data_IF_512342496503
#
_entry.id   IF_512342496503
#
_cell.length_a   1.000
_cell.length_b   1.000
_cell.length_c   1.000
_cell.angle_alpha   90.00
_cell.angle_beta   90.00
_cell.angle_gamma   90.00
#
_symmetry.space_group_name_H-M   'P 1'
#
loop_
_entity.id
_entity.type
_entity.pdbx_description
1 polymer ?
#
# COMPACT_ATOMS: atom_id res chain seq x y z
N UNK A 1 8.08 -14.31 52.91
CA UNK A 1 8.41 -13.25 51.58
C UNK A 1 7.14 -14.25 50.82
N UNK A 2 6.04 -13.43 50.82
CA UNK A 2 4.88 -13.74 50.78
C UNK A 2 4.91 -13.25 49.35
N UNK A 3 5.00 -13.50 47.83
CA UNK A 3 5.13 -13.11 46.79
C UNK A 3 3.22 -13.08 45.84
N UNK A 4 2.82 -11.82 45.93
CA UNK A 4 1.78 -11.86 45.68
C UNK A 4 1.30 -12.31 44.40
N UNK A 5 0.53 -12.75 43.86
CA UNK A 5 0.52 -13.31 42.00
C UNK A 5 0.27 -11.53 41.66
N UNK A 6 1.43 -11.18 40.45
CA UNK A 6 1.08 -10.19 39.81
C UNK A 6 0.13 -10.38 38.57
N UNK A 7 -0.83 -9.84 39.10
CA UNK A 7 -2.48 -9.50 38.30
C UNK A 7 -1.93 -8.77 37.02
N UNK A 8 -1.59 -9.14 36.39
CA UNK A 8 -0.85 -8.29 34.85
C UNK A 8 -2.24 -8.62 33.94
N UNK A 9 -3.17 -7.86 34.34
CA UNK A 9 -4.67 -7.00 33.99
C UNK A 9 -3.74 -7.22 31.99
N UNK A 10 -3.74 -7.92 31.21
CA UNK A 10 -3.69 -7.23 29.61
C UNK A 10 -5.30 -6.06 29.88
N UNK A 11 -4.65 -4.92 29.78
CA UNK A 11 -5.86 -4.26 29.19
C UNK A 11 -6.10 -4.99 27.60
N UNK A 12 -7.10 -5.10 27.59
CA UNK A 12 -7.72 -5.67 25.94
C UNK A 12 -7.08 -4.38 25.48
N UNK A 13 -6.60 -3.79 25.03
CA UNK A 13 -6.33 -2.70 23.97
C UNK A 13 -7.62 -3.22 22.76
N UNK A 14 -8.42 -2.02 22.76
CA UNK A 14 -9.72 -1.97 21.76
C UNK A 14 -8.69 -2.98 20.67
N UNK A 15 -9.68 -3.89 20.08
CA UNK A 15 -9.13 -4.82 18.95
C UNK A 15 -8.77 -3.71 17.77
N UNK A 16 -9.70 -2.88 17.42
CA UNK A 16 -9.47 -1.93 16.63
C UNK A 16 -8.01 -1.15 16.16
N UNK A 17 -7.71 -0.90 17.37
CA UNK A 17 -6.98 -0.46 18.10
C UNK A 17 -5.01 -0.79 17.44
N UNK A 18 -5.32 -2.34 18.42
CA UNK A 18 -4.22 -3.46 17.59
C UNK A 18 -3.79 -3.01 16.47
N UNK A 19 -5.01 -3.16 15.75
CA UNK A 19 -5.44 -3.28 13.81
C UNK A 19 -4.62 -2.35 13.27
N UNK A 20 -5.02 -1.09 14.05
CA UNK A 20 -4.52 -0.05 13.59
C UNK A 20 -3.13 0.69 13.14
N UNK A 21 -2.69 -0.27 14.76
CA UNK A 21 -1.19 -0.35 15.10
C UNK A 21 0.02 -0.85 14.23
N UNK A 22 -0.98 -2.21 13.44
CA UNK A 22 -0.23 -2.54 12.96
C UNK A 22 0.28 -2.22 11.53
N UNK A 23 1.88 -2.28 11.07
CA UNK A 23 2.44 -1.36 10.14
C UNK A 23 2.33 -1.57 8.73
N UNK A 24 2.29 -1.26 8.17
CA UNK A 24 1.76 -1.39 6.22
C UNK A 24 2.68 -2.87 6.08
N UNK A 25 3.90 -2.48 6.74
CA UNK A 25 4.83 -4.16 6.30
C UNK A 25 3.74 -5.40 6.81
N UNK A 26 3.24 -5.32 8.24
CA UNK A 26 2.84 -6.22 8.30
C UNK A 26 1.90 -6.33 7.24
N UNK A 27 1.41 -6.05 6.93
CA UNK A 27 -0.39 -6.35 6.27
C UNK A 27 0.34 -6.35 5.24
N UNK A 28 1.51 -6.01 4.44
CA UNK A 28 2.04 -6.84 2.98
C UNK A 28 2.57 -8.38 2.84
N UNK A 29 3.12 -8.67 4.36
CA UNK A 29 3.45 -9.61 4.53
C UNK A 29 2.48 -10.67 4.71
N UNK A 30 1.35 -10.74 5.51
CA UNK A 30 0.21 -11.43 5.19
C UNK A 30 -0.66 -11.77 4.19
N UNK A 31 -0.56 -10.38 3.57
CA UNK A 31 -1.45 -10.54 2.46
C UNK A 31 -0.37 -11.36 0.71
N UNK A 32 0.64 -11.71 0.90
CA UNK A 32 1.56 -12.56 0.37
C UNK A 32 1.92 -13.81 0.87
N UNK A 33 1.99 -14.00 1.48
CA UNK A 33 1.45 -15.69 2.25
C UNK A 33 0.88 -16.10 1.61
N UNK A 34 1.43 -17.63 0.97
CA UNK A 34 0.93 -18.29 0.47
C UNK A 34 -0.17 -19.12 1.12
N UNK A 35 0.14 -19.50 1.99
CA UNK A 35 -1.11 -20.15 2.81
C UNK A 35 -2.47 -19.33 3.13
N UNK A 36 -2.32 -18.03 3.08
CA UNK A 36 -3.48 -17.44 3.49
C UNK A 36 -3.67 -16.93 1.80
N UNK A 37 -3.28 -16.58 0.67
CA UNK A 37 -3.85 -16.36 -0.52
C UNK A 37 -5.46 -17.39 -0.78
N UNK A 38 -6.02 -18.10 -0.59
CA UNK A 38 -6.89 -18.70 -0.77
C UNK A 38 -8.27 -17.83 0.06
N UNK A 39 -7.77 -17.43 1.28
CA UNK A 39 -8.43 -16.34 2.07
C UNK A 39 -8.76 -15.05 1.61
N UNK A 40 -7.86 -14.61 0.97
CA UNK A 40 -7.49 -13.63 0.82
C UNK A 40 -8.06 -12.54 -0.62
N UNK A 41 -8.14 -13.57 -1.73
CA UNK A 41 -8.37 -13.95 -2.78
C UNK A 41 -9.92 -13.90 -2.88
N UNK A 42 -10.34 -14.71 -2.01
CA UNK A 42 -11.70 -15.59 -2.56
C UNK A 42 -12.78 -14.49 -1.67
N UNK A 43 -11.94 -13.95 -0.99
CA UNK A 43 -13.16 -12.81 0.41
C UNK A 43 -12.87 -11.49 -0.46
N UNK A 44 -14.44 -11.04 -0.98
CA UNK A 44 -15.08 -9.85 -1.92
C UNK A 44 -15.09 -8.84 -0.97
N UNK A 45 -14.94 -8.81 0.27
CA UNK A 45 -15.13 -8.29 1.46
C UNK A 45 -14.21 -7.16 1.98
N UNK A 46 -13.23 -7.38 1.68
CA UNK A 46 -11.56 -7.05 1.57
C UNK A 46 -11.48 -6.21 0.86
N UNK A 47 -12.22 -5.77 -0.24
CA UNK A 47 -11.75 -4.98 -1.55
C UNK A 47 -13.25 -4.58 -1.95
N UNK A 48 -14.09 -4.37 -1.08
CA UNK A 48 -15.80 -4.52 -1.29
C UNK A 48 -15.90 -3.44 -2.49
N UNK A 49 -15.19 -2.56 -2.75
CA UNK A 49 -15.54 -1.47 -3.53
C UNK A 49 -14.65 -1.67 -5.38
N UNK A 50 -14.02 -2.86 -5.13
CA UNK A 50 -13.49 -2.92 -6.40
C UNK A 50 -14.04 -3.75 -7.30
N UNK A 51 -13.67 -3.59 -8.86
CA UNK A 51 -14.63 -4.43 -9.64
C UNK A 51 -13.49 -5.96 -9.81
N UNK A 52 -14.26 -6.99 -10.35
CA UNK A 52 -13.35 -8.55 -10.57
C UNK A 52 -12.63 -7.87 -11.40
N UNK A 53 -12.42 -7.27 -12.19
CA UNK A 53 -11.85 -6.90 -13.47
C UNK A 53 -10.46 -6.43 -12.58
N UNK A 54 -10.42 -5.77 -11.72
CA UNK A 54 -9.43 -4.71 -11.81
C UNK A 54 -8.62 -5.69 -10.18
N UNK A 55 -9.48 -6.48 -10.00
CA UNK A 55 -8.95 -6.88 -8.66
C UNK A 55 -8.01 -8.52 -9.33
N UNK A 56 -8.15 -9.09 -10.53
CA UNK A 56 -7.28 -10.27 -10.98
C UNK A 56 -7.23 -10.04 -12.49
N UNK A 57 -5.85 -10.61 -12.82
CA UNK A 57 -5.41 -10.74 -14.00
C UNK A 57 -6.23 -11.62 -14.85
N UNK A 58 -5.82 -11.90 -16.12
CA UNK A 58 -6.58 -12.80 -17.09
C UNK A 58 -6.58 -14.28 -16.82
N UNK A 59 -5.54 -14.69 -16.06
CA UNK A 59 -5.12 -16.11 -15.27
C UNK A 59 -6.02 -15.93 -14.11
N UNK A 60 -6.69 -14.74 -13.39
CA UNK A 60 -7.41 -15.22 -11.54
C UNK A 60 -6.20 -15.05 -10.79
N UNK A 61 -5.10 -14.73 -11.05
CA UNK A 61 -4.33 -14.04 -10.18
C UNK A 61 -4.13 -12.86 -9.44
N UNK A 62 -4.63 -12.76 -8.09
CA UNK A 62 -5.19 -11.54 -7.53
C UNK A 62 -3.95 -10.26 -8.11
N UNK A 63 -4.03 -9.06 -8.29
CA UNK A 63 -3.28 -7.85 -8.37
C UNK A 63 -3.26 -7.34 -7.23
N UNK A 64 -3.98 -7.18 -6.29
CA UNK A 64 -3.40 -6.04 -5.00
C UNK A 64 -2.47 -6.51 -4.07
N UNK A 65 -1.88 -7.95 -4.01
CA UNK A 65 -0.49 -8.41 -3.82
C UNK A 65 0.26 -7.85 -4.45
N UNK A 66 0.57 -7.89 -5.51
CA UNK A 66 1.55 -7.15 -6.30
C UNK A 66 1.36 -5.80 -5.89
N UNK A 67 0.35 -5.16 -6.32
CA UNK A 67 0.33 -3.44 -6.02
C UNK A 67 1.02 -3.02 -4.41
N UNK A 68 0.65 -3.69 -3.46
CA UNK A 68 0.80 -3.56 -2.34
C UNK A 68 2.35 -3.79 -1.95
N UNK A 69 3.15 -4.38 -1.99
CA UNK A 69 4.40 -5.04 -2.34
C UNK A 69 5.31 -4.29 -3.02
N UNK A 70 4.58 -2.98 -4.61
CA UNK A 70 5.16 -2.10 -5.01
C UNK A 70 5.24 -0.66 -4.43
N UNK A 71 4.02 -0.81 -3.57
CA UNK A 71 3.58 0.44 -2.60
C UNK A 71 4.61 0.37 -1.56
N UNK A 72 4.93 -0.82 -1.17
CA UNK A 72 5.82 -0.99 0.35
C UNK A 72 7.47 -0.70 -0.14
N UNK A 73 7.48 -0.98 -1.02
CA UNK A 73 9.07 -0.87 -1.72
C UNK A 73 9.10 0.38 -1.92
N UNK A 74 8.10 1.15 -2.73
CA UNK A 74 8.32 2.57 -3.35
C UNK A 74 8.30 3.33 -2.24
N UNK A 75 7.40 2.89 -0.98
CA UNK A 75 7.52 3.90 0.76
C UNK A 75 8.98 3.94 1.82
N UNK A 76 9.74 2.45 1.06
CA UNK A 76 10.78 2.19 2.01
C UNK A 76 12.01 2.85 1.00
N UNK A 77 12.24 3.07 0.06
CA UNK A 77 13.34 3.99 -0.54
C UNK A 77 12.88 5.21 -0.48
N UNK A 78 11.62 5.97 -0.58
CA UNK A 78 11.22 7.25 -0.10
C UNK A 78 11.95 7.36 1.50
N UNK A 79 11.34 6.51 2.55
CA UNK A 79 12.10 6.84 3.88
C UNK A 79 13.46 6.81 4.02
N UNK A 80 13.54 5.72 3.18
CA UNK A 80 15.37 5.99 3.00
C UNK A 80 16.27 6.75 1.95
N UNK A 81 15.55 8.06 1.91
CA UNK A 81 16.28 8.72 0.30
C UNK A 81 16.79 8.14 0.06
N UNK A 82 15.93 7.28 -1.14
CA UNK A 82 16.81 6.41 -1.92
C UNK A 82 16.41 7.07 -3.39
N UNK A 83 16.76 7.49 -4.38
CA UNK A 83 16.53 8.10 -5.93
C UNK A 83 15.32 6.81 -5.89
N UNK A 84 13.82 7.75 -7.02
CA UNK A 84 12.97 7.16 -7.21
C UNK A 84 12.51 7.45 -8.58
N UNK A 85 13.67 8.04 -9.22
CA UNK A 85 13.17 8.75 -10.71
C UNK A 85 13.12 7.70 -11.76
N UNK A 86 14.20 6.82 -11.82
CA UNK A 86 13.95 4.99 -12.26
C UNK A 86 12.64 4.35 -12.17
N UNK A 87 12.11 4.66 -10.84
CA UNK A 87 10.41 3.67 -11.06
C UNK A 87 9.57 4.78 -12.04
N UNK A 88 8.35 3.91 -12.51
CA UNK A 88 7.32 4.45 -12.99
C UNK A 88 6.58 5.14 -12.10
N UNK A 89 7.06 6.12 -11.69
CA UNK A 89 6.32 7.05 -10.23
C UNK A 89 4.11 6.83 -10.65
N UNK A 90 3.78 7.31 -11.85
CA UNK A 90 2.33 7.52 -12.89
C UNK A 90 1.96 6.35 -12.40
N UNK A 91 2.29 4.95 -12.69
CA UNK A 91 1.91 4.10 -12.53
C UNK A 91 1.45 3.30 -11.45
N UNK A 92 2.50 3.60 -10.48
CA UNK A 92 2.55 3.45 -9.01
C UNK A 92 1.55 4.25 -7.95
N UNK A 93 1.46 5.54 -8.35
CA UNK A 93 0.60 6.18 -8.01
C UNK A 93 -0.87 6.06 -8.05
N UNK A 94 -1.49 5.53 -9.28
CA UNK A 94 -1.87 5.39 -10.10
C UNK A 94 -2.66 3.65 -9.14
N UNK A 95 -2.01 2.90 -8.91
CA UNK A 95 -1.79 1.82 -7.86
C UNK A 95 -2.56 2.23 -6.57
N UNK A 96 -1.59 3.14 -5.76
CA UNK A 96 -1.76 3.64 -4.95
C UNK A 96 -3.73 3.87 -4.86
N UNK A 97 -3.71 5.29 -5.22
CA UNK A 97 -5.11 5.52 -5.39
C UNK A 97 -5.88 4.60 -5.87
N UNK A 98 -6.17 3.56 -6.31
CA UNK A 98 -7.02 1.80 -6.30
C UNK A 98 -7.16 1.67 -5.21
N UNK A 99 -5.91 1.03 -4.99
CA UNK A 99 -5.98 0.28 -3.48
C UNK A 99 -6.77 1.14 -2.42
N UNK A 100 -6.74 2.63 -2.56
CA UNK A 100 -7.61 3.26 -1.32
C UNK A 100 -8.58 3.24 -1.56
N UNK A 101 -9.05 3.42 -3.30
CA UNK A 101 -10.84 3.50 -3.65
C UNK A 101 -11.37 1.87 -3.28
N UNK A 102 -10.59 0.74 -3.41
CA UNK A 102 -11.00 -0.83 -2.87
C UNK A 102 -11.18 -1.01 -1.25
N UNK A 103 -10.63 -0.19 -0.66
CA UNK A 103 -11.37 0.28 0.74
C UNK A 103 -12.09 0.55 1.56
N UNK A 104 -11.88 1.91 0.70
CA UNK A 104 -13.07 3.33 0.85
C UNK A 104 -12.76 4.29 0.19
N UNK A 105 -13.96 4.04 -0.76
CA UNK A 105 -14.19 5.63 -1.94
C UNK A 105 -13.81 6.99 -1.50
N UNK A 106 -14.65 7.03 -0.22
CA UNK A 106 -14.80 8.09 0.55
C UNK A 106 -13.25 8.65 1.26
N UNK A 107 -12.09 7.72 1.43
CA UNK A 107 -10.94 7.97 1.65
C UNK A 107 -10.38 8.72 0.17
N UNK A 108 -10.56 7.86 -0.85
CA UNK A 108 -9.96 8.24 -1.91
C UNK A 108 -10.54 10.01 -2.49
N UNK A 109 -11.60 10.41 -1.96
CA UNK A 109 -12.80 11.55 -2.08
C UNK A 109 -12.09 12.16 -1.34
N UNK A 110 -11.84 12.16 0.15
CA UNK A 110 -10.69 13.26 0.64
C UNK A 110 -9.77 13.23 0.36
N UNK A 111 -8.68 12.03 -0.02
CA UNK A 111 -7.28 12.12 -0.56
C UNK A 111 -7.28 13.03 -1.86
N UNK A 112 -8.31 12.96 -2.54
CA UNK A 112 -8.75 13.95 -3.95
C UNK A 112 -7.75 15.47 -3.32
N UNK A 113 -9.10 15.99 -2.38
CA UNK A 113 -8.31 17.24 -2.10
C UNK A 113 -7.10 17.47 -1.39
N UNK A 114 -6.32 16.76 -1.39
CA UNK A 114 -4.90 16.88 -0.38
C UNK A 114 -3.62 16.52 -1.34
N UNK A 115 -3.91 15.40 -2.45
CA UNK A 115 -3.16 14.85 -3.46
C UNK A 115 -2.37 16.08 -4.29
N UNK A 116 -1.48 15.82 -4.48
CA UNK A 116 -0.30 17.36 -5.28
C UNK A 116 0.48 16.49 -6.32
N UNK A 117 -0.04 14.87 -6.22
CA UNK A 117 0.74 14.31 -7.00
C UNK A 117 0.81 14.63 -8.45
N UNK A 118 0.03 14.84 -9.32
CA UNK A 118 -0.38 15.10 -10.71
C UNK A 118 0.39 16.49 -11.33
N UNK A 119 0.03 17.47 -9.89
CA UNK A 119 0.47 18.99 -10.06
C UNK A 119 1.89 19.04 -10.14
N UNK A 120 2.31 18.42 -9.20
CA UNK A 120 3.89 18.47 -9.40
C UNK A 120 4.91 17.59 -10.36
N UNK A 121 3.95 16.02 -10.54
CA UNK A 121 4.21 15.76 -11.98
C UNK A 121 4.84 16.26 -12.93
N UNK A 122 3.68 16.62 -13.53
CA UNK A 122 3.64 17.78 -14.72
C UNK A 122 3.84 18.64 -14.55
N UNK A 123 4.20 19.39 -13.39
CA UNK A 123 5.21 21.21 -12.98
C UNK A 123 6.83 20.43 -13.66
N UNK A 124 7.18 19.23 -13.34
CA UNK A 124 8.23 18.64 -13.48
C UNK A 124 8.95 17.73 -14.37
N UNK A 125 7.81 17.62 -15.47
CA UNK A 125 7.62 16.25 -16.43
C UNK A 125 8.86 16.10 -17.30
N UNK A 126 9.39 17.70 -17.53
CA UNK A 126 10.76 17.95 -18.54
C UNK A 126 12.19 17.23 -18.02
N UNK A 127 11.87 18.18 -16.54
CA UNK A 127 13.19 17.92 -16.26
C UNK A 127 13.45 16.36 -15.48
N UNK A 128 12.25 15.59 -15.24
CA UNK A 128 11.95 14.21 -14.55
C UNK A 128 12.77 13.17 -15.93
N UNK A 129 11.88 13.97 -17.13
CA UNK A 129 12.36 12.78 -18.33
C UNK A 129 13.96 13.27 -19.20
N UNK A 130 14.95 14.37 -18.41
CA UNK A 130 16.05 14.99 -19.09
C UNK A 130 16.87 13.84 -17.76
N UNK A 131 16.48 13.67 -16.23
CA UNK A 131 17.32 12.98 -15.17
C UNK A 131 17.26 11.56 -15.87
N UNK A 132 15.62 11.11 -16.00
CA UNK A 132 15.92 10.22 -16.76
C UNK A 132 16.72 9.65 -17.38
N UNK A 133 16.97 10.25 -18.90
CA UNK A 133 18.13 10.37 -19.47
C UNK A 133 19.43 9.69 -18.99
N UNK A 134 20.01 10.99 -18.42
CA UNK A 134 21.26 11.23 -16.92
C UNK A 134 21.39 10.19 -16.44
N UNK A 135 20.97 9.29 -16.00
CA UNK A 135 20.32 8.68 -15.69
C UNK A 135 20.74 7.15 -16.18
N UNK A 136 20.22 6.89 -17.43
CA UNK A 136 20.71 5.94 -18.09
C UNK A 136 21.84 5.77 -18.47
N UNK A 137 22.71 6.60 -18.48
CA UNK A 137 23.98 6.89 -19.05
C UNK A 137 25.16 6.44 -18.02
N UNK A 138 24.20 6.22 -16.77
CA UNK A 138 25.80 6.02 -15.69
C UNK A 138 25.50 4.69 -15.50
#
# INVERSE_FOLDING_TARGET
MNGQPVNIKFKYEDRNKIISDLSLGFWVALLHERKYRNIFNLNPKIFEHSKRTDRYNSKGKALFSDYLEEIRRLRNRVFHHNKILKEDLQTKHTRIINIIDWISPDTKSWLNDIDRFNEVYKKYENEIESWKKEIRKS
#
